data_IF_530975696159
#
_entry.id   IF_530975696159
#
_cell.length_a   1.000
_cell.length_b   1.000
_cell.length_c   1.000
_cell.angle_alpha   90.00
_cell.angle_beta   90.00
_cell.angle_gamma   90.00
#
_symmetry.space_group_name_H-M   'P 1'
#
loop_
_entity.id
_entity.type
_entity.pdbx_description
1 polymer ?
#
# COMPACT_ATOMS: atom_id res chain seq x y z
N UNK A 1 35.45 22.34 54.90
CA UNK A 1 35.95 21.69 54.17
C UNK A 1 34.73 20.34 53.56
N UNK A 2 33.98 20.27 54.98
CA UNK A 2 32.73 19.24 54.72
C UNK A 2 31.57 19.65 53.69
N UNK A 3 31.38 20.81 53.49
CA UNK A 3 30.38 21.61 52.64
C UNK A 3 30.94 20.97 51.37
N UNK A 4 31.90 21.17 50.90
CA UNK A 4 32.61 21.34 49.44
C UNK A 4 32.70 19.59 49.12
N UNK A 5 32.53 18.47 49.71
CA UNK A 5 32.77 17.24 49.73
C UNK A 5 31.26 16.79 49.11
N UNK A 6 29.99 17.19 49.36
CA UNK A 6 28.68 17.10 49.71
C UNK A 6 28.31 17.80 48.10
N UNK A 7 29.03 18.45 47.52
CA UNK A 7 28.24 19.42 46.38
C UNK A 7 29.00 18.59 45.04
N UNK A 8 30.43 18.07 45.29
CA UNK A 8 30.77 17.56 44.48
C UNK A 8 30.07 15.85 44.31
N UNK A 9 29.76 15.28 45.18
CA UNK A 9 29.40 14.42 45.07
C UNK A 9 27.86 14.51 44.22
N UNK A 10 26.93 15.19 44.38
CA UNK A 10 25.96 15.56 43.81
C UNK A 10 26.26 15.85 42.24
N UNK A 11 27.17 16.49 42.32
CA UNK A 11 27.65 16.87 40.37
C UNK A 11 27.78 15.55 39.53
N UNK A 12 28.45 14.97 40.95
CA UNK A 12 28.78 13.33 39.83
C UNK A 12 27.11 12.23 39.48
N UNK A 13 27.01 12.22 40.71
CA UNK A 13 25.45 11.69 40.65
C UNK A 13 24.49 12.00 39.44
N UNK A 14 24.53 13.66 39.14
CA UNK A 14 23.57 14.16 37.87
C UNK A 14 23.84 13.66 36.83
N UNK A 15 25.34 13.31 36.40
CA UNK A 15 26.33 12.79 34.92
C UNK A 15 25.43 11.74 34.77
N UNK A 16 25.59 10.97 35.65
CA UNK A 16 25.66 9.55 35.21
C UNK A 16 23.90 9.43 34.97
N UNK A 17 22.95 10.19 34.95
CA UNK A 17 21.57 10.00 34.26
C UNK A 17 21.32 10.38 33.07
N UNK A 18 22.60 10.99 32.18
CA UNK A 18 22.53 11.84 31.22
C UNK A 18 23.01 10.65 30.06
N UNK A 19 23.05 9.65 30.64
CA UNK A 19 23.58 8.12 29.45
C UNK A 19 23.17 7.24 28.63
N UNK A 20 21.53 7.22 29.20
CA UNK A 20 20.87 6.48 28.19
C UNK A 20 19.99 7.46 27.05
N UNK A 21 20.71 7.50 26.18
CA UNK A 21 19.93 7.75 24.81
C UNK A 21 19.66 6.71 24.52
N UNK A 22 18.25 6.32 24.73
CA UNK A 22 17.52 5.24 23.71
C UNK A 22 18.13 5.41 22.58
N UNK A 23 18.58 3.84 22.30
CA UNK A 23 19.79 3.60 21.12
C UNK A 23 18.64 3.77 20.46
N UNK A 24 18.89 4.63 19.49
CA UNK A 24 18.04 4.76 17.63
C UNK A 24 18.52 3.57 17.03
N UNK A 25 18.19 2.69 17.31
CA UNK A 25 18.02 1.52 16.23
C UNK A 25 18.81 1.82 15.00
N UNK A 26 20.37 1.06 14.53
CA UNK A 26 20.93 2.22 13.50
C UNK A 26 20.05 1.41 12.39
N UNK A 27 19.27 2.47 11.57
CA UNK A 27 17.96 2.36 10.62
C UNK A 27 19.57 1.84 9.79
N UNK A 28 19.36 0.59 9.23
CA UNK A 28 20.09 0.54 8.39
C UNK A 28 19.27 0.64 7.04
N UNK A 29 19.72 1.48 6.46
CA UNK A 29 18.81 2.45 5.37
C UNK A 29 19.05 1.66 3.81
N UNK A 30 19.75 1.32 4.09
CA UNK A 30 20.86 0.14 2.79
C UNK A 30 19.72 -1.67 2.51
N UNK A 31 19.20 -1.72 3.64
CA UNK A 31 18.94 -3.25 3.72
C UNK A 31 17.06 -3.19 3.85
N UNK A 32 15.96 -2.38 3.99
CA UNK A 32 15.05 -2.23 3.82
C UNK A 32 14.39 -2.87 2.33
N UNK A 33 13.13 -3.78 2.19
CA UNK A 33 13.09 -4.27 1.04
C UNK A 33 12.34 -3.01 0.34
N UNK A 34 12.21 -2.91 -1.08
CA UNK A 34 11.88 -1.95 -1.63
C UNK A 34 10.34 -2.57 -3.06
N UNK A 35 9.01 -2.21 -2.51
CA UNK A 35 7.80 -2.66 -3.22
C UNK A 35 7.90 -1.71 -4.41
N UNK A 36 7.42 -1.81 -5.62
CA UNK A 36 6.91 -1.30 -6.53
C UNK A 36 5.66 -1.96 -7.53
N UNK A 37 4.77 -0.87 -7.48
CA UNK A 37 3.93 -1.47 -9.06
C UNK A 37 4.45 -1.53 -10.39
N UNK A 38 4.47 -2.78 -10.94
CA UNK A 38 5.18 -3.26 -12.05
C UNK A 38 4.13 -2.93 -12.91
N UNK A 39 2.74 -3.91 -13.30
CA UNK A 39 2.06 -3.26 -13.76
C UNK A 39 0.02 -4.24 -13.09
N UNK A 40 -0.56 -4.02 -13.80
CA UNK A 40 -2.16 -4.54 -13.56
C UNK A 40 -2.48 -5.43 -14.20
N UNK A 41 -2.92 -6.32 -14.32
CA UNK A 41 -3.36 -7.52 -15.13
C UNK A 41 -4.82 -7.79 -15.43
N UNK A 42 -5.73 -8.21 -15.91
CA UNK A 42 -6.94 -8.61 -16.31
C UNK A 42 -7.37 -9.96 -16.18
N UNK A 43 -7.59 -10.94 -15.28
CA UNK A 43 -7.64 -11.52 -14.78
C UNK A 43 -8.98 -12.36 -14.97
N UNK A 44 -9.70 -11.42 -14.97
CA UNK A 44 -11.05 -12.47 -15.75
C UNK A 44 -12.30 -11.07 -15.85
N UNK A 45 -12.86 -10.84 -16.80
CA UNK A 45 -13.34 -10.37 -17.66
C UNK A 45 -15.12 -10.53 -17.88
N UNK A 46 -16.08 -9.76 -17.32
CA UNK A 46 -17.35 -9.98 -18.05
C UNK A 46 -18.06 -8.86 -18.74
N UNK A 47 -18.84 -9.28 -19.51
CA UNK A 47 -19.56 -8.11 -20.21
C UNK A 47 -20.55 -7.29 -19.38
N UNK A 48 -20.61 -6.28 -19.33
CA UNK A 48 -21.73 -5.08 -18.32
C UNK A 48 -22.68 -5.40 -18.31
N UNK A 49 -23.53 -5.36 -17.24
CA UNK A 49 -24.56 -5.38 -17.13
C UNK A 49 -24.95 -4.41 -16.16
N UNK A 50 -26.19 -3.88 -16.61
CA UNK A 50 -26.42 -2.82 -15.70
C UNK A 50 -26.88 -3.13 -14.49
N UNK A 51 -26.55 -2.30 -13.47
CA UNK A 51 -26.95 -1.90 -12.16
C UNK A 51 -28.93 -2.24 -11.86
N UNK A 52 -29.42 -3.04 -10.63
CA UNK A 52 -28.20 -3.38 -10.09
C UNK A 52 -27.71 -4.80 -10.23
N UNK A 53 -27.79 -5.74 -11.28
CA UNK A 53 -26.68 -6.59 -11.28
C UNK A 53 -25.39 -6.90 -11.10
N UNK A 54 -24.99 -8.01 -10.67
CA UNK A 54 -23.68 -8.00 -10.39
C UNK A 54 -22.65 -8.38 -11.82
N UNK A 55 -21.47 -7.21 -12.40
CA UNK A 55 -20.45 -7.75 -12.72
C UNK A 55 -19.50 -7.68 -12.67
N UNK A 56 -18.96 -9.17 -12.01
CA UNK A 56 -17.53 -9.23 -11.89
C UNK A 56 -16.37 -8.96 -12.90
N UNK A 57 -15.30 -8.30 -12.39
CA UNK A 57 -14.18 -7.94 -12.92
C UNK A 57 -13.01 -8.32 -12.03
N UNK A 58 -11.84 -9.51 -12.02
CA UNK A 58 -10.81 -9.50 -11.78
C UNK A 58 -9.72 -9.02 -12.06
N UNK A 59 -9.03 -8.51 -11.02
CA UNK A 59 -7.62 -7.73 -11.60
C UNK A 59 -6.76 -8.47 -10.63
N UNK A 60 -5.51 -8.63 -11.42
CA UNK A 60 -4.28 -8.80 -10.55
C UNK A 60 -3.07 -7.82 -10.43
N UNK A 61 -2.87 -7.37 -9.68
CA UNK A 61 -1.93 -6.26 -9.13
C UNK A 61 -0.28 -6.59 -8.76
N UNK A 62 0.68 -6.52 -9.76
CA UNK A 62 1.51 -7.63 -9.96
C UNK A 62 2.69 -6.12 -9.18
N UNK A 63 3.28 -6.68 -8.48
CA UNK A 63 4.77 -5.66 -7.11
C UNK A 63 5.99 -6.41 -7.53
N UNK A 64 7.16 -6.07 -8.27
CA UNK A 64 8.47 -6.00 -7.61
C UNK A 64 8.70 -6.07 -6.22
N UNK A 65 9.18 -6.83 -5.43
CA UNK A 65 9.93 -7.02 -4.25
C UNK A 65 11.37 -7.02 -4.25
N UNK A 66 12.07 -6.11 -4.20
CA UNK A 66 13.44 -6.32 -3.93
C UNK A 66 13.90 -6.51 -2.79
N UNK A 67 14.30 -7.42 -2.19
CA UNK A 67 14.97 -7.78 -1.03
C UNK A 67 16.65 -6.95 -1.14
N UNK A 68 17.09 -6.16 -0.39
CA UNK A 68 18.36 -5.17 -1.14
C UNK A 68 19.23 -5.91 0.97
N UNK A 69 18.35 -6.83 1.76
CA UNK A 69 19.15 -7.05 2.71
C UNK A 69 20.17 -8.32 2.32
N UNK A 70 21.23 -9.12 3.20
CA UNK A 70 21.52 -9.79 3.44
C UNK A 70 21.10 -11.17 3.54
N UNK A 71 19.72 -10.95 4.46
CA UNK A 71 19.09 -12.30 4.53
C UNK A 71 17.99 -12.75 4.27
N UNK A 72 16.61 -13.60 4.40
CA UNK A 72 15.65 -13.75 3.96
C UNK A 72 14.38 -12.56 4.72
N UNK A 73 13.50 -12.00 4.01
CA UNK A 73 12.93 -11.39 4.94
C UNK A 73 11.05 -12.06 4.50
N UNK A 74 10.39 -12.17 5.03
CA UNK A 74 9.30 -13.27 5.17
C UNK A 74 8.26 -11.68 5.15
N UNK A 75 7.14 -11.40 4.05
CA UNK A 75 6.14 -10.98 4.10
C UNK A 75 5.23 -11.31 4.92
N UNK A 76 4.48 -10.23 5.91
CA UNK A 76 3.38 -10.69 6.76
C UNK A 76 1.98 -10.46 6.34
N UNK A 77 1.88 -9.15 6.01
CA UNK A 77 0.92 -8.17 5.46
C UNK A 77 0.78 -7.18 4.55
N UNK A 78 -0.03 -7.44 3.66
CA UNK A 78 0.07 -6.55 2.39
C UNK A 78 -1.26 -5.97 2.03
N UNK A 79 -1.18 -4.44 2.37
CA UNK A 79 -2.24 -3.72 2.17
C UNK A 79 -2.40 -2.43 0.91
N UNK A 80 -3.04 -2.34 0.55
CA UNK A 80 -3.28 -0.90 -0.93
C UNK A 80 -4.43 -0.76 -0.79
N UNK A 81 -4.10 0.46 -1.05
CA UNK A 81 -5.84 0.71 -1.69
C UNK A 81 -5.92 1.19 -3.08
N UNK A 82 -6.82 0.59 -3.80
CA UNK A 82 -7.06 1.09 -5.56
C UNK A 82 -8.03 2.09 -5.91
N UNK A 83 -7.43 2.78 -6.73
CA UNK A 83 -8.41 4.06 -7.45
C UNK A 83 -8.48 4.12 -8.79
N UNK A 84 -9.63 4.10 -9.35
CA UNK A 84 -9.83 4.38 -10.86
C UNK A 84 -10.15 6.04 -11.19
N UNK A 85 -9.37 6.32 -12.89
CA UNK A 85 -9.45 7.68 -12.75
C UNK A 85 -10.73 7.95 -13.50
N UNK A 86 -12.04 8.51 -12.83
CA UNK A 86 -12.75 8.94 -13.63
C UNK A 86 -13.08 10.16 -14.25
N UNK A 87 -12.02 10.97 -14.45
CA UNK A 87 -11.76 12.34 -14.86
C UNK A 87 -10.77 12.35 -14.99
N UNK A 88 -10.02 12.94 -16.15
CA UNK A 88 -8.78 13.00 -16.13
C UNK A 88 -8.02 14.02 -14.66
N UNK A 89 -7.03 12.95 -14.32
CA UNK A 89 -6.32 13.11 -13.15
C UNK A 89 -6.97 13.21 -11.70
N UNK A 90 -8.48 12.73 -12.00
CA UNK A 90 -9.65 12.42 -10.98
C UNK A 90 -9.34 11.45 -10.78
N UNK A 91 -9.51 10.35 -9.20
CA UNK A 91 -9.19 9.26 -9.23
C UNK A 91 -10.12 9.17 -7.58
N UNK A 92 -11.10 8.27 -8.31
CA UNK A 92 -12.41 7.32 -7.12
C UNK A 92 -11.73 6.58 -6.37
N UNK A 93 -12.05 6.08 -5.13
CA UNK A 93 -11.50 5.01 -4.54
C UNK A 93 -12.43 4.02 -4.68
N UNK A 94 -12.28 2.58 -5.02
CA UNK A 94 -12.78 1.55 -5.55
C UNK A 94 -12.77 0.75 -4.46
N UNK A 95 -11.57 -0.25 -4.22
CA UNK A 95 -11.67 -1.32 -2.80
C UNK A 95 -10.16 -0.68 -2.62
N UNK A 96 -9.81 -1.70 -0.91
CA UNK A 96 -8.86 -1.57 -0.29
C UNK A 96 -8.17 -3.32 0.03
N UNK A 97 -7.89 -4.07 -1.04
CA UNK A 97 -7.20 -5.07 -1.03
C UNK A 97 -6.30 -5.50 0.41
N UNK A 98 -6.20 -6.42 0.85
CA UNK A 98 -5.38 -6.82 2.08
C UNK A 98 -4.90 -8.72 1.91
N UNK A 99 -3.93 -8.86 1.99
CA UNK A 99 -3.13 -10.27 1.96
C UNK A 99 -2.35 -10.38 3.01
N UNK A 100 -2.74 -11.92 3.48
CA UNK A 100 -2.14 -11.88 5.30
C UNK A 100 -0.58 -13.13 4.63
N UNK A 101 -0.43 -13.57 3.32
CA UNK A 101 0.05 -14.60 2.99
C UNK A 101 1.16 -14.70 3.33
N UNK A 102 1.93 -15.66 3.79
CA UNK A 102 3.59 -15.62 3.95
C UNK A 102 4.31 -15.80 2.94
N UNK A 103 5.08 -14.87 2.34
CA UNK A 103 5.30 -15.23 1.39
C UNK A 103 6.92 -14.97 1.89
N UNK A 104 7.86 -15.56 0.98
CA UNK A 104 9.97 -15.56 1.96
C UNK A 104 10.29 -14.97 0.37
N UNK A 105 11.28 -14.09 0.24
CA UNK A 105 12.05 -13.39 -0.29
C UNK A 105 13.30 -13.37 -0.33
N UNK A 106 13.91 -13.91 -0.87
CA UNK A 106 15.39 -14.51 -0.78
C UNK A 106 16.29 -13.29 -0.75
N UNK A 107 17.68 -13.29 -0.10
CA UNK A 107 18.37 -11.95 -0.02
C UNK A 107 18.84 -11.28 -1.21
N UNK A 108 19.83 -10.47 -1.81
CA UNK A 108 19.17 -9.54 -3.13
C UNK A 108 19.08 -9.85 -3.83
N UNK A 109 17.80 -10.46 -3.51
CA UNK A 109 16.79 -10.68 -5.00
C UNK A 109 15.54 -9.56 -5.36
N UNK A 110 14.81 -9.59 -6.76
CA UNK A 110 13.79 -8.50 -6.97
C UNK A 110 12.60 -10.07 -7.63
N UNK A 111 11.68 -10.45 -6.69
CA UNK A 111 10.64 -11.15 -6.70
C UNK A 111 9.48 -10.81 -7.37
N UNK A 112 8.35 -11.24 -8.10
CA UNK A 112 7.37 -10.83 -8.05
C UNK A 112 6.08 -11.43 -7.14
N UNK A 113 5.21 -10.21 -6.62
CA UNK A 113 4.28 -10.18 -5.75
C UNK A 113 3.08 -9.93 -6.48
N UNK A 114 2.27 -11.16 -6.28
CA UNK A 114 0.96 -10.97 -7.21
C UNK A 114 -0.21 -11.02 -6.56
N UNK A 115 -1.01 -9.63 -6.24
CA UNK A 115 -2.77 -9.97 -5.88
C UNK A 115 -3.68 -9.76 -6.75
N UNK A 116 -4.41 -10.88 -6.53
CA UNK A 116 -5.62 -11.25 -7.59
C UNK A 116 -6.60 -10.52 -6.77
N UNK A 117 -7.29 -9.56 -7.09
CA UNK A 117 -8.53 -8.59 -6.49
C UNK A 117 -10.17 -8.60 -7.18
N UNK A 118 -10.72 -9.56 -6.70
CA UNK A 118 -12.34 -9.86 -7.15
C UNK A 118 -12.84 -8.48 -6.94
N UNK A 119 -13.69 -7.72 -7.81
CA UNK A 119 -14.64 -6.90 -7.76
C UNK A 119 -15.76 -7.06 -8.65
N UNK A 120 -17.07 -6.33 -7.89
CA UNK A 120 -18.43 -6.02 -8.73
C UNK A 120 -18.75 -4.59 -8.95
N UNK A 121 -19.36 -4.64 -9.94
CA UNK A 121 -20.39 -3.41 -10.36
C UNK A 121 -20.83 -2.82 -9.06
N UNK A 122 -21.44 -3.69 -8.30
CA UNK A 122 -22.38 -3.62 -6.99
C UNK A 122 -21.54 -2.83 -5.95
N UNK A 123 -20.95 -3.49 -5.54
CA UNK A 123 -19.31 -3.17 -4.63
C UNK A 123 -18.98 -1.88 -4.69
N UNK A 124 -18.62 -1.60 -5.84
CA UNK A 124 -17.80 -0.63 -6.47
C UNK A 124 -19.25 0.93 -6.47
N UNK A 125 -20.41 0.48 -6.49
CA UNK A 125 -20.99 1.09 -6.63
C UNK A 125 -21.57 1.66 -5.40
N UNK A 126 -21.59 1.02 -4.15
CA UNK A 126 -21.51 0.95 -2.60
C UNK A 126 -19.83 1.92 -2.05
N UNK A 127 -19.07 1.35 -2.85
CA UNK A 127 -17.64 2.30 -2.42
C UNK A 127 -18.03 3.63 -3.13
N UNK A 128 -18.49 3.87 -4.18
CA UNK A 128 -18.29 5.06 -5.00
C UNK A 128 -19.61 6.16 -3.96
N UNK A 129 -20.57 4.94 -3.28
CA UNK A 129 -21.67 6.34 -2.70
C UNK A 129 -21.28 6.50 -1.18
N UNK A 130 -20.32 5.38 -0.56
CA UNK A 130 -20.08 5.86 0.67
C UNK A 130 -18.19 6.92 1.01
N UNK A 131 -17.28 6.41 0.06
CA UNK A 131 -15.79 6.82 0.65
C UNK A 131 -15.69 7.90 -0.76
N UNK A 132 -16.73 7.80 -1.64
CA UNK A 132 -16.47 8.66 -2.54
C UNK A 132 -17.78 10.32 -3.01
N UNK A 133 -18.83 10.05 -2.23
CA UNK A 133 -19.97 10.85 -2.21
C UNK A 133 -19.48 12.32 -2.31
N UNK A 134 -18.93 12.87 -1.74
CA UNK A 134 -18.50 14.35 -1.90
C UNK A 134 -17.64 14.54 -2.85
N UNK A 135 -16.89 13.68 -3.42
CA UNK A 135 -16.14 13.90 -5.03
C UNK A 135 -17.17 13.94 -5.63
N UNK A 136 -17.66 12.46 -6.19
CA UNK A 136 -19.15 12.80 -6.87
C UNK A 136 -19.98 13.69 -7.09
N UNK A 137 -20.28 14.17 -6.11
CA UNK A 137 -20.75 15.60 -6.13
C UNK A 137 -20.06 16.74 -6.90
N UNK A 138 -19.21 16.85 -6.18
CA UNK A 138 -18.27 18.20 -6.78
C UNK A 138 -17.33 17.63 -8.36
N UNK A 139 -17.20 16.30 -8.90
CA UNK A 139 -17.01 16.35 -10.37
C UNK A 139 -18.53 15.98 -11.17
N UNK A 140 -19.99 16.23 -10.25
CA UNK A 140 -20.73 16.39 -10.90
C UNK A 140 -21.07 14.82 -11.61
N UNK A 141 -20.68 13.67 -11.29
CA UNK A 141 -20.62 12.36 -11.66
C UNK A 141 -22.03 11.36 -11.56
N UNK A 142 -22.80 10.74 -12.41
CA UNK A 142 -23.20 9.77 -12.27
C UNK A 142 -22.26 8.41 -12.18
N UNK A 143 -22.34 7.86 -11.02
CA UNK A 143 -22.10 6.76 -10.56
C UNK A 143 -22.13 5.29 -11.23
N UNK A 144 -23.49 5.24 -11.82
CA UNK A 144 -23.68 3.90 -12.68
C UNK A 144 -23.18 4.03 -14.13
N UNK A 145 -22.95 5.46 -14.31
CA UNK A 145 -22.30 5.69 -16.19
C UNK A 145 -20.56 5.45 -15.91
N UNK A 146 -20.33 5.92 -14.66
CA UNK A 146 -18.48 6.09 -14.39
C UNK A 146 -18.30 4.41 -14.65
N UNK A 147 -18.95 3.52 -13.74
CA UNK A 147 -18.55 2.53 -13.11
C UNK A 147 -18.82 1.49 -15.02
N UNK A 148 -20.06 1.54 -16.02
CA UNK A 148 -20.13 0.99 -16.81
C UNK A 148 -18.75 1.53 -17.69
N UNK A 149 -18.28 2.86 -17.71
CA UNK A 149 -17.54 3.45 -18.63
C UNK A 149 -16.43 2.65 -18.33
N UNK A 150 -15.85 2.40 -16.50
CA UNK A 150 -14.53 1.67 -16.42
C UNK A 150 -14.79 0.16 -16.64
N UNK A 151 -16.03 -0.64 -16.69
CA UNK A 151 -15.94 -1.16 -17.78
C UNK A 151 -15.58 -1.72 -18.99
N UNK A 152 -16.40 -1.20 -19.70
CA UNK A 152 -16.47 -0.53 -20.93
C UNK A 152 -14.55 -0.43 -21.40
N UNK A 153 -13.93 0.49 -21.06
CA UNK A 153 -12.31 0.69 -21.13
C UNK A 153 -11.90 -0.01 -20.54
N UNK A 154 -12.08 -0.78 -19.74
CA UNK A 154 -10.89 -2.12 -19.16
C UNK A 154 -10.29 -2.77 -19.61
N UNK A 155 -10.62 -3.21 -20.56
CA UNK A 155 -10.20 -4.12 -21.58
C UNK A 155 -8.77 -3.59 -22.31
N UNK A 156 -8.63 -2.37 -22.52
CA UNK A 156 -7.89 -1.97 -23.42
C UNK A 156 -6.79 -0.30 -21.99
N UNK A 157 -6.87 -0.75 -20.88
CA UNK A 157 -6.83 0.24 -20.19
C UNK A 157 -7.09 1.82 -20.68
N UNK A 158 -8.07 1.89 -20.82
CA UNK A 158 -8.18 3.33 -21.44
C UNK A 158 -8.66 4.25 -20.54
N UNK A 159 -8.20 4.07 -18.89
CA UNK A 159 -7.98 5.12 -17.99
C UNK A 159 -6.92 4.62 -17.08
N UNK A 160 -6.71 5.86 -15.88
CA UNK A 160 -5.98 5.21 -15.31
C UNK A 160 -6.14 4.12 -13.88
N UNK A 161 -5.00 3.96 -13.13
CA UNK A 161 -5.69 2.90 -12.48
C UNK A 161 -4.47 3.41 -11.63
N UNK A 162 -4.67 4.03 -9.94
CA UNK A 162 -3.49 3.99 -9.10
C UNK A 162 -3.57 3.42 -7.61
N UNK A 163 -2.65 2.99 -7.00
CA UNK A 163 -2.30 2.15 -5.76
C UNK A 163 -1.79 3.46 -5.29
N UNK A 164 -2.27 3.26 -3.74
CA UNK A 164 -1.80 4.30 -2.73
C UNK A 164 -1.93 3.59 -1.42
N UNK A 165 -1.45 4.38 -0.83
CA UNK A 165 -2.15 4.04 1.05
C UNK A 165 -1.38 2.63 0.96
N UNK A 166 -0.37 1.87 0.50
CA UNK A 166 0.26 1.06 0.35
C UNK A 166 1.36 0.84 1.64
N UNK A 167 1.30 -0.45 2.14
CA UNK A 167 1.74 -0.71 2.90
C UNK A 167 2.47 -2.36 3.53
N UNK A 168 3.81 -2.73 3.03
CA UNK A 168 3.67 -3.99 3.74
C UNK A 168 4.67 -4.06 4.69
N UNK A 169 4.36 -5.06 4.97
CA UNK A 169 4.89 -5.68 6.60
C UNK A 169 5.36 -6.93 6.54
N UNK A 170 7.03 -6.51 6.85
CA UNK A 170 8.19 -7.87 6.82
C UNK A 170 8.17 -8.16 8.10
N UNK A 171 8.22 -9.38 8.24
CA UNK A 171 9.07 -10.17 9.71
C UNK A 171 10.36 -10.11 9.19
N UNK A 172 11.49 -9.66 10.40
CA UNK A 172 12.73 -9.89 10.44
C UNK A 172 13.04 -10.43 11.63
N UNK A 173 14.27 -10.89 11.90
CA UNK A 173 14.93 -11.58 13.07
C UNK A 173 15.43 -10.00 14.24
N UNK A 174 14.82 -8.65 14.01
CA UNK A 174 14.90 -7.79 14.62
C UNK A 174 13.73 -6.80 14.71
N UNK A 175 12.22 -7.60 14.21
CA UNK A 175 11.23 -7.06 13.85
C UNK A 175 10.58 -6.78 12.67
N UNK A 176 9.37 -6.29 13.01
CA UNK A 176 8.98 -5.88 11.81
C UNK A 176 9.35 -4.57 11.04
N UNK A 177 9.69 -4.93 9.67
CA UNK A 177 9.99 -3.22 8.76
C UNK A 177 8.60 -3.39 8.06
N UNK A 178 8.02 -1.75 8.24
CA UNK A 178 7.26 -1.31 7.59
C UNK A 178 7.63 -0.68 6.08
N UNK A 179 7.23 -0.91 5.24
CA UNK A 179 7.32 -0.45 3.77
C UNK A 179 6.26 -0.01 3.17
N UNK A 180 5.76 1.28 3.04
CA UNK A 180 5.10 2.20 2.13
C UNK A 180 5.54 2.13 0.93
N UNK A 181 3.86 1.81 0.11
CA UNK A 181 4.34 2.16 -1.69
C UNK A 181 3.15 2.66 -2.09
N UNK A 182 3.05 3.15 -3.19
CA UNK A 182 2.65 3.73 -4.16
C UNK A 182 2.92 3.07 -5.85
N UNK A 183 2.07 3.39 -6.85
CA UNK A 183 2.40 3.35 -7.86
C UNK A 183 0.97 3.63 -8.81
N UNK A 184 1.37 3.53 -9.79
CA UNK A 184 0.29 4.02 -11.00
C UNK A 184 0.53 3.10 -12.45
N UNK A 185 -0.80 2.52 -13.07
CA UNK A 185 -0.84 2.05 -14.24
C UNK A 185 -1.92 2.64 -14.78
N UNK A 186 -1.57 2.54 -16.47
CA UNK A 186 -0.60 2.31 -17.02
C UNK A 186 0.21 3.73 -16.82
N UNK A 187 2.32 3.13 -16.78
CA UNK A 187 3.12 3.73 -16.40
C UNK A 187 3.11 5.16 -17.50
N UNK A 188 3.05 6.39 -17.41
CA UNK A 188 2.94 7.56 -18.38
C UNK A 188 4.20 7.79 -18.41
#
# INVERSE_FOLDING_TARGET
MRQIRIILAIILSLGALMACKPGLLPTEEGGKPKVTLERVEIQSYFPWVDLPARTPLELAYVFNIENRSGHNVKLDNFKFTTYFEAAPGEYLMVTTPTTYEQVYFPPQTTSQYRVVNLLDSFTINLSLAVANAQKIQELNLNRAETIKNWYIKIQDFGFGIKVAEGMAVFASDKGDIFVPFEGAFPKK
#
